data_IF_965001032561
#
_entry.id   IF_965001032561
#
_cell.length_a   1.000
_cell.length_b   1.000
_cell.length_c   1.000
_cell.angle_alpha   90.00
_cell.angle_beta   90.00
_cell.angle_gamma   90.00
#
_symmetry.space_group_name_H-M   'P 1'
#
loop_
_entity.id
_entity.type
_entity.pdbx_description
1 polymer ?
#
# COMPACT_ATOMS: atom_id res chain seq x y z
N UNK A 1 -6.32 -22.07 6.90
CA UNK A 1 -8.16 -22.51 6.11
C UNK A 1 -8.18 -22.52 4.69
N UNK A 2 -7.57 -23.32 3.69
CA UNK A 2 -7.16 -23.04 2.57
C UNK A 2 -8.49 -23.36 1.57
N UNK A 3 -8.48 -22.35 0.80
CA UNK A 3 -9.96 -22.73 -0.06
C UNK A 3 -11.38 -22.01 0.18
N UNK A 4 -11.49 -21.58 1.40
CA UNK A 4 -12.45 -21.07 2.27
C UNK A 4 -11.93 -19.50 2.73
N UNK A 5 -11.91 -18.49 1.76
CA UNK A 5 -11.50 -17.30 1.82
C UNK A 5 -12.89 -16.40 2.52
N UNK A 6 -13.96 -16.83 3.09
CA UNK A 6 -14.85 -15.95 2.97
C UNK A 6 -15.21 -16.41 5.15
N UNK A 7 -14.38 -17.97 5.24
CA UNK A 7 -14.44 -18.20 6.37
C UNK A 7 -12.89 -17.38 7.15
N UNK A 8 -12.48 -17.66 6.36
CA UNK A 8 -11.02 -16.99 6.80
C UNK A 8 -10.89 -15.37 7.11
N UNK A 9 -11.57 -15.10 6.52
CA UNK A 9 -11.89 -12.98 6.55
C UNK A 9 -13.14 -13.29 7.86
N UNK A 10 -14.11 -14.64 8.27
CA UNK A 10 -14.77 -13.82 9.27
C UNK A 10 -14.31 -14.26 10.77
N UNK A 11 -13.45 -15.50 10.61
CA UNK A 11 -12.30 -15.61 11.80
C UNK A 11 -11.60 -14.85 12.30
N UNK A 12 -10.79 -14.39 11.39
CA UNK A 12 -9.05 -13.10 11.51
C UNK A 12 -9.45 -12.00 10.44
N UNK A 13 -9.87 -11.96 9.74
CA UNK A 13 -10.19 -10.64 8.63
C UNK A 13 -10.54 -9.56 9.44
N UNK A 14 -10.63 -8.10 9.03
CA UNK A 14 -11.21 -7.21 10.00
C UNK A 14 -12.40 -6.43 8.80
N UNK A 15 -13.27 -5.17 9.25
CA UNK A 15 -13.98 -5.13 7.87
C UNK A 15 -13.35 -4.27 6.63
N UNK A 16 -11.76 -3.66 6.66
CA UNK A 16 -11.44 -3.04 5.87
C UNK A 16 -11.37 -4.18 4.44
N UNK A 17 -10.35 -5.49 5.21
CA UNK A 17 -10.29 -6.25 4.28
C UNK A 17 -11.57 -6.75 3.72
N UNK A 18 -12.53 -6.86 4.47
CA UNK A 18 -13.41 -7.40 3.95
C UNK A 18 -14.53 -6.87 2.69
N UNK A 19 -14.62 -5.47 2.90
CA UNK A 19 -14.75 -4.46 1.98
C UNK A 19 -14.00 -4.39 0.65
N UNK A 20 -12.48 -4.42 0.96
CA UNK A 20 -11.79 -4.24 -0.30
C UNK A 20 -11.81 -5.31 -1.35
N UNK A 21 -12.04 -7.11 -0.50
CA UNK A 21 -12.16 -8.10 -1.37
C UNK A 21 -13.64 -7.80 -1.68
N UNK A 22 -14.23 -7.70 -1.18
CA UNK A 22 -16.00 -7.16 -1.94
C UNK A 22 -15.61 -6.93 -2.86
N UNK A 23 -15.61 -5.29 -2.53
CA UNK A 23 -14.98 -4.39 -3.82
C UNK A 23 -14.38 -5.18 -5.26
N UNK A 24 -12.83 -5.61 -4.95
CA UNK A 24 -12.63 -5.95 -5.97
C UNK A 24 -13.26 -7.29 -6.51
N UNK A 25 -14.35 -8.15 -5.95
CA UNK A 25 -14.74 -9.29 -6.43
C UNK A 25 -15.76 -9.05 -7.07
N UNK A 26 -16.43 -7.32 -7.12
CA UNK A 26 -17.71 -7.14 -7.50
C UNK A 26 -17.50 -6.35 -8.92
N UNK A 27 -16.09 -5.83 -8.99
CA UNK A 27 -15.75 -4.50 -10.16
C UNK A 27 -15.91 -5.40 -11.23
N UNK A 28 -15.98 -4.41 -12.55
CA UNK A 28 -15.88 -5.23 -13.85
C UNK A 28 -14.57 -5.53 -14.19
N UNK A 29 -14.73 -6.59 -15.17
CA UNK A 29 -13.67 -7.71 -15.62
C UNK A 29 -12.59 -6.69 -16.41
N UNK A 30 -12.79 -5.44 -16.66
CA UNK A 30 -11.77 -5.35 -17.83
C UNK A 30 -11.60 -3.22 -16.83
N UNK A 31 -11.58 -3.81 -15.50
CA UNK A 31 -11.25 -2.40 -14.64
C UNK A 31 -9.85 -2.91 -13.88
N UNK A 32 -8.57 -2.28 -13.86
CA UNK A 32 -7.31 -2.74 -13.37
C UNK A 32 -7.23 -2.09 -11.96
N UNK A 33 -6.98 -2.92 -11.09
CA UNK A 33 -7.04 -3.20 -9.93
C UNK A 33 -5.82 -2.96 -8.78
N UNK A 34 -5.28 -1.72 -8.29
CA UNK A 34 -3.85 -1.25 -7.47
C UNK A 34 -4.60 -1.55 -5.91
N UNK A 35 -3.81 -2.22 -5.79
CA UNK A 35 -4.01 -2.95 -3.68
C UNK A 35 -2.87 -1.35 -3.07
N UNK A 36 -3.64 -0.29 -2.67
CA UNK A 36 -2.90 0.90 -2.28
C UNK A 36 -2.71 0.08 -1.07
N UNK A 37 -1.37 -0.59 -0.52
CA UNK A 37 -1.11 -0.32 0.54
C UNK A 37 0.10 -1.53 0.89
N UNK A 38 0.18 -1.72 2.08
CA UNK A 38 1.16 -2.66 3.07
C UNK A 38 0.73 -4.17 2.97
N UNK A 39 1.21 -4.81 4.25
CA UNK A 39 0.87 -6.39 4.06
C UNK A 39 -0.67 -6.58 4.45
N UNK A 40 -1.28 -5.83 5.09
CA UNK A 40 -2.99 -5.41 4.81
C UNK A 40 -3.13 -6.04 3.49
N UNK A 41 -2.28 -5.33 2.07
CA UNK A 41 -2.82 -5.63 0.78
C UNK A 41 -2.73 -7.27 0.34
N UNK A 42 -1.65 -7.58 1.30
CA UNK A 42 -1.42 -8.62 1.11
C UNK A 42 -1.93 -9.99 1.43
N UNK A 43 -2.57 -9.40 2.49
CA UNK A 43 -3.54 -10.05 3.30
C UNK A 43 -5.04 -10.71 2.04
N UNK A 44 -5.07 -9.10 1.56
CA UNK A 44 -6.39 -9.52 0.81
C UNK A 44 -6.22 -10.00 -0.67
N UNK A 45 -5.22 -9.74 -1.23
CA UNK A 45 -4.37 -10.63 -2.44
C UNK A 45 -4.38 -12.19 -2.05
N UNK A 46 -4.40 -12.23 -0.80
CA UNK A 46 -4.01 -13.62 -0.58
C UNK A 46 -5.62 -14.43 -0.60
N UNK A 47 -6.34 -13.59 -0.02
CA UNK A 47 -8.00 -14.01 -0.03
C UNK A 47 -8.31 -13.97 -1.89
N UNK A 48 -8.20 -13.11 -2.42
CA UNK A 48 -8.31 -13.17 -3.37
C UNK A 48 -7.87 -14.68 -4.41
N UNK A 49 -6.91 -14.57 -4.57
CA UNK A 49 -6.57 -15.54 -5.03
C UNK A 49 -7.23 -16.94 -4.53
N UNK A 50 -7.38 -16.86 -3.12
CA UNK A 50 -8.34 -18.15 -2.65
C UNK A 50 -9.43 -18.38 -3.22
N UNK A 51 -9.99 -17.37 -3.68
CA UNK A 51 -11.28 -17.06 -4.32
C UNK A 51 -11.51 -17.29 -6.05
N UNK A 52 -10.51 -17.75 -6.62
CA UNK A 52 -10.47 -17.94 -7.73
C UNK A 52 -10.08 -16.65 -8.97
N UNK A 53 -9.54 -15.29 -7.91
CA UNK A 53 -9.38 -14.50 -8.85
C UNK A 53 -7.79 -14.32 -8.95
N UNK A 54 -8.07 -14.42 -10.56
CA UNK A 54 -6.39 -14.96 -11.58
C UNK A 54 -5.98 -14.13 -12.42
N UNK A 55 -6.50 -12.87 -12.43
CA UNK A 55 -5.97 -11.80 -13.08
C UNK A 55 -4.36 -10.96 -12.43
N UNK A 56 -3.78 -10.35 -13.35
CA UNK A 56 -2.74 -9.29 -12.88
C UNK A 56 -3.10 -8.55 -11.80
N UNK A 57 -2.29 -8.70 -10.20
CA UNK A 57 -2.67 -7.74 -9.51
C UNK A 57 -1.19 -6.88 -9.06
N UNK A 58 -1.27 -6.23 -8.78
CA UNK A 58 -0.08 -4.83 -8.24
C UNK A 58 -0.46 -4.44 -6.52
N UNK A 59 0.45 -4.44 -6.21
CA UNK A 59 0.29 -4.01 -4.60
C UNK A 59 1.22 -2.69 -4.95
N UNK A 60 0.74 -1.69 -4.41
CA UNK A 60 1.19 -0.30 -4.67
C UNK A 60 1.88 0.29 -3.16
N UNK A 61 2.88 0.12 -2.35
CA UNK A 61 2.90 0.63 -1.46
C UNK A 61 4.23 1.64 -1.30
N UNK A 62 4.87 1.82 0.16
CA UNK A 62 6.04 2.58 -0.24
C UNK A 62 7.62 1.94 -0.25
N UNK A 63 8.79 2.46 -0.66
CA UNK A 63 10.06 2.14 -0.11
C UNK A 63 10.13 1.92 1.53
N UNK A 64 9.52 2.44 2.32
CA UNK A 64 9.43 1.95 3.43
C UNK A 64 8.99 0.81 3.84
N UNK A 65 8.15 0.04 3.48
CA UNK A 65 7.69 -1.30 3.70
C UNK A 65 8.58 -2.50 2.96
N UNK A 66 9.17 -1.74 1.64
CA UNK A 66 10.21 -2.99 1.03
C UNK A 66 11.32 -2.97 1.52
N UNK A 67 11.52 -1.81 2.00
CA UNK A 67 13.08 -1.83 2.90
C UNK A 67 12.94 -2.62 4.38
N UNK A 68 11.65 -3.00 5.27
CA UNK A 68 11.89 -3.31 6.33
C UNK A 68 11.97 -5.01 6.21
N UNK A 69 13.55 -5.40 6.98
CA UNK A 69 13.49 -6.48 6.88
C UNK A 69 12.63 -7.50 7.86
N UNK A 70 11.44 -6.96 8.82
CA UNK A 70 11.10 -7.62 9.52
C UNK A 70 9.62 -7.70 8.75
N UNK A 71 9.18 -7.28 7.80
CA UNK A 71 7.85 -7.57 7.46
C UNK A 71 7.73 -8.89 6.57
N UNK A 72 9.31 -9.59 6.38
CA UNK A 72 9.39 -10.28 4.91
C UNK A 72 8.29 -10.14 3.84
N UNK A 73 7.79 -8.80 3.46
CA UNK A 73 6.76 -8.33 2.37
C UNK A 73 6.80 -8.98 0.97
N UNK A 74 8.12 -9.07 0.95
CA UNK A 74 8.49 -9.35 -0.84
C UNK A 74 8.48 -11.10 -1.11
N UNK A 75 8.63 -11.64 -0.03
CA UNK A 75 8.49 -13.28 0.55
C UNK A 75 7.08 -13.19 0.15
N UNK A 76 6.03 -12.68 0.92
CA UNK A 76 4.81 -13.11 1.06
C UNK A 76 3.88 -12.66 -0.21
N UNK A 77 4.34 -11.42 -0.96
CA UNK A 77 3.86 -11.02 -2.00
C UNK A 77 4.06 -12.28 -3.53
N UNK A 78 5.57 -12.58 -3.24
CA UNK A 78 5.81 -13.45 -4.22
C UNK A 78 4.86 -14.91 -3.88
N UNK A 79 4.74 -15.11 -2.85
CA UNK A 79 3.93 -16.35 -2.54
C UNK A 79 2.73 -16.24 -2.79
N UNK A 80 1.98 -14.65 -2.95
CA UNK A 80 0.17 -14.64 -3.37
C UNK A 80 0.47 -14.32 -5.09
N UNK A 81 1.75 -14.31 -5.36
CA UNK A 81 1.69 -13.48 -6.74
C UNK A 81 1.27 -12.20 -7.40
N UNK A 82 1.67 -11.31 -6.61
CA UNK A 82 1.29 -9.93 -6.81
C UNK A 82 2.76 -9.46 -7.04
N UNK A 83 2.37 -8.60 -8.17
CA UNK A 83 3.53 -7.60 -8.51
C UNK A 83 3.66 -6.95 -7.64
N UNK A 84 4.95 -5.78 -7.54
CA UNK A 84 4.65 -4.62 -6.38
C UNK A 84 5.41 -3.32 -7.16
N UNK A 85 4.80 -2.37 -7.05
CA UNK A 85 5.19 -1.02 -6.76
C UNK A 85 5.81 -0.65 -5.17
N UNK A 86 6.92 -0.08 -5.50
CA UNK A 86 7.82 0.54 -4.16
C UNK A 86 7.62 2.26 -4.30
N UNK A 87 6.66 3.21 -3.77
CA UNK A 87 6.72 4.27 -4.09
C UNK A 87 8.21 5.09 -3.17
N UNK A 88 8.94 5.47 -4.59
CA UNK A 88 10.28 6.15 -4.01
C UNK A 88 10.35 7.57 -3.27
N UNK A 89 9.61 7.38 -2.07
CA UNK A 89 10.21 8.74 -0.99
C UNK A 89 10.64 8.87 -0.67
N UNK A 90 11.47 9.79 -0.60
CA UNK A 90 12.74 9.85 0.39
C UNK A 90 12.11 11.47 0.79
N UNK A 91 12.66 11.16 2.33
CA UNK A 91 12.31 12.06 3.48
C UNK A 91 13.71 12.31 4.40
N UNK A 92 14.84 11.62 4.00
CA UNK A 92 16.08 11.97 4.42
C UNK A 92 16.69 13.35 4.90
N UNK A 93 16.14 14.19 3.80
CA UNK A 93 16.48 15.50 3.41
C UNK A 93 15.56 16.60 3.96
N UNK A 94 14.94 16.41 4.77
CA UNK A 94 13.49 16.95 5.06
C UNK A 94 13.84 17.52 6.30
N UNK A 95 13.42 18.73 6.68
CA UNK A 95 14.15 19.45 8.25
C UNK A 95 13.27 19.32 8.96
N UNK A 96 12.20 18.54 8.87
CA UNK A 96 10.40 18.45 9.68
C UNK A 96 11.25 16.70 10.49
N UNK A 97 11.33 16.57 11.34
CA UNK A 97 11.58 15.59 12.00
C UNK A 97 10.66 14.16 11.91
N UNK A 98 9.75 14.48 12.31
CA UNK A 98 8.53 13.99 11.83
C UNK A 98 8.14 13.24 10.54
N UNK A 99 8.90 13.84 9.20
CA UNK A 99 8.56 13.21 8.37
C UNK A 99 10.39 12.29 8.22
N UNK A 100 10.94 13.05 8.65
CA UNK A 100 12.61 11.91 8.64
C UNK A 100 12.82 11.49 9.45
N UNK A 101 11.82 10.60 10.22
CA UNK A 101 11.64 9.54 10.58
C UNK A 101 11.03 8.47 10.22
N UNK A 102 10.02 8.50 9.11
CA UNK A 102 9.64 7.13 8.58
C UNK A 102 11.23 6.99 7.55
N UNK A 103 12.44 7.64 7.25
CA UNK A 103 13.71 6.86 7.35
C UNK A 103 14.34 6.04 8.08
N UNK A 104 13.83 5.83 9.71
CA UNK A 104 14.15 5.04 10.40
C UNK A 104 12.92 4.12 10.91
N UNK A 105 12.19 3.84 10.36
CA UNK A 105 10.85 2.77 9.91
C UNK A 105 9.99 2.88 10.29
N UNK A 106 9.71 4.77 11.43
CA UNK A 106 8.37 4.96 11.77
C UNK A 106 7.84 5.28 10.79
N UNK A 107 6.05 4.95 10.84
CA UNK A 107 5.32 5.18 10.04
C UNK A 107 5.46 4.78 8.95
N UNK A 108 5.57 3.40 8.42
CA UNK A 108 6.46 2.95 7.14
C UNK A 108 5.24 3.47 5.79
N UNK A 109 3.66 2.89 6.17
CA UNK A 109 2.58 2.98 5.42
C UNK A 109 1.40 3.54 5.76
N UNK A 110 0.44 3.88 4.96
CA UNK A 110 -1.24 4.03 5.57
C UNK A 110 -1.63 4.65 4.28
N UNK A 111 -2.99 4.98 4.46
CA UNK A 111 -3.58 5.73 3.61
C UNK A 111 -4.28 5.59 2.70
N UNK A 112 -3.35 4.54 1.81
CA UNK A 112 -2.77 4.40 0.49
C UNK A 112 -1.63 5.18 -0.42
N UNK A 113 -1.18 5.92 0.54
CA UNK A 113 0.16 6.63 0.60
C UNK A 113 1.18 6.58 -1.26
N UNK A 114 1.45 4.52 -0.94
CA UNK A 114 2.25 4.16 -1.77
C UNK A 114 1.35 4.19 -3.44
N UNK A 115 0.00 3.82 -3.06
CA UNK A 115 -0.92 3.66 -4.65
C UNK A 115 -0.79 5.34 -5.20
N UNK A 116 -1.32 6.52 -4.14
CA UNK A 116 -1.41 8.15 -4.22
C UNK A 116 0.01 8.54 -5.31
N UNK A 117 1.16 7.96 -4.62
CA UNK A 117 2.03 8.12 -5.78
C UNK A 117 2.38 7.28 -6.84
N UNK A 118 1.80 6.38 -7.04
CA UNK A 118 1.77 5.68 -8.14
C UNK A 118 0.83 6.42 -9.23
N UNK A 119 -0.22 6.49 -8.83
CA UNK A 119 -1.12 7.42 -9.76
C UNK A 119 -1.21 8.78 -10.04
N UNK A 120 -0.13 9.54 -9.11
CA UNK A 120 0.15 10.50 -9.62
C UNK A 120 1.70 10.59 -10.44
N UNK A 121 2.53 9.58 -10.66
CA UNK A 121 3.47 9.32 -11.69
C UNK A 121 2.62 9.19 -12.72
N UNK A 122 2.15 7.98 -13.25
CA UNK A 122 1.02 7.70 -13.93
C UNK A 122 0.49 9.00 -14.75
N UNK A 123 0.45 10.21 -13.59
CA UNK A 123 -0.25 11.59 -14.56
C UNK A 123 0.88 12.17 -14.49
N UNK A 124 2.50 12.04 -14.95
CA UNK A 124 3.69 12.84 -14.87
C UNK A 124 4.00 13.84 -13.86
N UNK A 125 3.80 13.40 -12.35
CA UNK A 125 4.02 13.97 -11.17
C UNK A 125 4.96 13.32 -10.60
N UNK A 126 6.53 14.07 -10.22
CA UNK A 126 7.08 13.15 -9.64
C UNK A 126 7.03 13.00 -8.45
N UNK A 127 7.86 11.96 -7.97
CA UNK A 127 8.08 11.37 -6.58
C UNK A 127 8.39 12.88 -5.29
N UNK A 128 9.88 13.37 -6.48
CA UNK A 128 10.05 15.19 -5.27
C UNK A 128 9.48 15.84 -5.32
N UNK A 129 7.94 16.21 -6.49
CA UNK A 129 7.02 16.88 -6.48
C UNK A 129 6.03 16.60 -5.14
N UNK A 130 5.83 15.41 -5.02
CA UNK A 130 5.20 14.94 -3.69
C UNK A 130 5.76 15.43 -2.82
N UNK A 131 6.75 14.68 -2.64
CA UNK A 131 7.63 15.06 -0.68
C UNK A 131 7.69 16.14 -1.11
N UNK A 132 7.88 17.20 -1.75
CA UNK A 132 7.88 18.99 -1.24
C UNK A 132 6.64 18.92 -1.20
N UNK A 133 5.52 18.53 -1.94
CA UNK A 133 4.06 19.23 -1.34
C UNK A 133 3.64 18.57 0.08
N UNK A 134 3.93 17.42 0.56
CA UNK A 134 3.99 17.13 1.65
C UNK A 134 4.74 17.67 3.12
N UNK A 135 5.95 18.28 2.73
CA UNK A 135 6.82 19.27 3.97
C UNK A 135 5.67 20.42 3.78
N UNK A 136 5.32 21.06 2.38
CA UNK A 136 4.93 22.23 2.55
C UNK A 136 3.68 22.34 3.13
N UNK A 137 2.98 21.42 3.17
CA UNK A 137 1.80 20.74 4.08
C UNK A 137 1.83 21.00 5.67
N UNK A 138 3.33 19.99 5.97
CA UNK A 138 3.53 19.28 7.25
C UNK A 138 3.67 20.79 8.02
N UNK A 139 4.45 21.81 7.03
CA UNK A 139 5.16 23.03 7.45
C UNK A 139 3.37 24.14 7.98
N UNK A 140 2.73 24.07 7.25
CA UNK A 140 1.07 24.94 7.65
C UNK A 140 0.62 24.50 8.46
N UNK A 141 0.35 23.01 8.53
CA UNK A 141 -0.20 22.23 9.79
C UNK A 141 0.63 22.70 11.20
N UNK A 142 2.07 22.40 11.63
CA UNK A 142 2.83 23.38 12.76
C UNK A 142 2.67 24.78 12.74
N UNK A 143 2.49 25.26 11.93
CA UNK A 143 2.84 26.84 11.99
C UNK A 143 0.84 27.33 12.45
N UNK A 144 -0.13 26.50 12.39
CA UNK A 144 -1.53 26.37 13.12
C UNK A 144 -1.73 25.81 14.65
N UNK A 145 -0.85 25.09 14.86
CA UNK A 145 -0.53 24.74 16.36
C UNK A 145 -0.22 25.50 17.56
#
# INVERSE_FOLDING_TARGET
>A
MRGKPIEALRELGDPMQATVFGMVTGVLEETDIILAGGTQMLAVAALLRQAGYDKPLLVATTTYVVRDKYAHFLDLAKQVQVEIYSAPLDFSQSPYSGLADYEKGYVKEGVGAGGAVWYAEQLGVSPDRVVRKTEQLYQAMIKKS
#
